data_IF_905127286242
#
_entry.id   IF_905127286242
#
_cell.length_a   1.000
_cell.length_b   1.000
_cell.length_c   1.000
_cell.angle_alpha   90.00
_cell.angle_beta   90.00
_cell.angle_gamma   90.00
#
_symmetry.space_group_name_H-M   'P 1'
#
loop_
_entity.id
_entity.type
_entity.pdbx_description
1 polymer ?
#
# COMPACT_ATOMS: atom_id res chain seq x y z
N UNK A 1 -20.63 -22.28 -22.99
CA UNK A 1 -20.00 -20.84 -23.33
C UNK A 1 -20.09 -20.29 -21.87
N UNK A 2 -18.98 -20.05 -21.58
CA UNK A 2 -18.34 -19.34 -20.05
C UNK A 2 -17.64 -18.44 -20.52
N UNK A 3 -18.45 -17.30 -20.14
CA UNK A 3 -18.34 -15.97 -20.27
C UNK A 3 -17.09 -15.38 -19.61
N UNK A 4 -16.23 -15.31 -20.00
CA UNK A 4 -14.74 -14.51 -19.01
C UNK A 4 -15.21 -13.46 -18.79
N UNK A 5 -15.61 -12.63 -17.82
CA UNK A 5 -15.67 -11.69 -17.11
C UNK A 5 -14.35 -10.53 -17.03
N UNK A 6 -14.26 -10.22 -18.21
CA UNK A 6 -13.64 -8.75 -18.45
C UNK A 6 -13.19 -8.08 -16.89
N UNK A 7 -12.12 -8.46 -16.28
CA UNK A 7 -12.16 -7.87 -14.82
C UNK A 7 -11.84 -6.03 -15.40
N UNK A 8 -13.05 -5.14 -14.66
CA UNK A 8 -12.75 -4.10 -15.15
C UNK A 8 -11.10 -3.06 -15.01
N UNK A 9 -10.52 -2.35 -15.92
CA UNK A 9 -9.39 -1.80 -16.00
C UNK A 9 -9.66 -1.08 -14.54
N UNK A 10 -8.76 -1.01 -13.95
CA UNK A 10 -9.02 -0.25 -12.79
C UNK A 10 -9.06 1.21 -13.16
N UNK A 11 -10.15 1.89 -12.07
CA UNK A 11 -10.54 3.38 -13.04
C UNK A 11 -8.99 4.01 -12.52
N UNK A 12 -9.17 5.30 -13.27
CA UNK A 12 -7.82 6.64 -13.14
C UNK A 12 -7.99 7.31 -11.81
N UNK A 13 -6.90 7.09 -11.13
CA UNK A 13 -7.31 7.52 -9.69
C UNK A 13 -6.79 9.06 -9.45
N UNK A 14 -8.07 9.95 -9.30
CA UNK A 14 -7.88 11.67 -9.10
C UNK A 14 -6.81 11.79 -8.72
N UNK A 15 -6.04 12.63 -9.33
CA UNK A 15 -4.78 13.51 -8.68
C UNK A 15 -4.12 13.56 -7.72
N UNK A 16 -5.74 14.59 -7.09
CA UNK A 16 -5.59 14.71 -5.74
C UNK A 16 -5.46 13.78 -4.77
N UNK A 17 -6.29 13.07 -5.01
CA UNK A 17 -6.48 11.65 -4.07
C UNK A 17 -5.49 10.92 -4.21
N UNK A 18 -4.64 10.68 -5.24
CA UNK A 18 -3.14 10.35 -5.61
C UNK A 18 -2.18 10.99 -4.74
N UNK A 19 -1.84 12.25 -4.89
CA UNK A 19 -0.80 13.52 -3.64
C UNK A 19 -1.30 13.11 -2.62
N UNK A 20 -2.33 13.09 -2.06
CA UNK A 20 -2.89 13.09 -0.45
C UNK A 20 -2.48 12.04 -0.01
N UNK A 21 -2.88 10.65 -0.74
CA UNK A 21 -2.21 9.46 -0.07
C UNK A 21 -0.83 9.43 -0.30
N UNK A 22 0.14 10.01 -0.85
CA UNK A 22 1.80 10.12 -1.21
C UNK A 22 2.04 10.92 0.17
N UNK A 23 1.43 12.15 0.53
CA UNK A 23 1.63 12.67 1.33
C UNK A 23 1.37 11.99 2.93
N UNK A 24 0.41 11.59 2.96
CA UNK A 24 0.56 10.68 3.90
C UNK A 24 1.41 9.37 4.28
N UNK A 25 1.68 8.86 3.00
CA UNK A 25 3.05 7.92 2.73
C UNK A 25 4.37 8.40 2.79
N UNK A 26 4.81 9.16 2.25
CA UNK A 26 5.77 10.25 2.72
C UNK A 26 6.00 10.49 3.96
N UNK A 27 5.02 10.97 4.41
CA UNK A 27 4.91 11.13 5.95
C UNK A 27 5.79 10.26 7.31
N UNK A 28 5.46 9.22 6.94
CA UNK A 28 5.91 8.28 8.14
C UNK A 28 5.68 6.93 7.23
N UNK A 29 5.05 6.21 6.41
CA UNK A 29 4.20 5.57 5.81
C UNK A 29 5.67 4.64 5.54
N UNK A 30 5.55 3.02 4.87
CA UNK A 30 6.51 2.18 4.82
C UNK A 30 6.48 1.32 4.04
N UNK A 31 6.72 0.32 2.86
CA UNK A 31 7.03 -0.38 1.54
C UNK A 31 7.85 -1.63 2.31
N UNK A 32 6.66 -3.18 2.99
CA UNK A 32 7.36 -4.14 2.91
C UNK A 32 7.35 -5.06 1.96
N UNK A 33 8.38 -5.12 1.22
CA UNK A 33 8.92 -6.45 0.27
C UNK A 33 9.25 -7.36 0.84
N UNK A 34 8.49 -9.01 1.06
CA UNK A 34 8.89 -10.11 1.13
C UNK A 34 10.71 -10.51 1.03
N UNK A 35 11.63 -11.20 1.97
CA UNK A 35 12.84 -11.02 1.84
C UNK A 35 12.80 -12.45 1.53
N UNK A 36 12.98 -12.41 0.33
CA UNK A 36 12.76 -14.14 -0.38
C UNK A 36 13.38 -13.62 -1.81
N UNK A 37 15.04 -13.40 -1.77
CA UNK A 37 15.32 -14.59 -2.96
C UNK A 37 14.81 -15.92 -2.96
N UNK A 38 14.43 -16.50 -3.84
CA UNK A 38 13.97 -18.00 -3.82
C UNK A 38 15.15 -18.56 -3.81
N UNK A 39 16.31 -18.75 -2.46
CA UNK A 39 17.25 -19.78 -2.65
C UNK A 39 16.41 -20.68 -2.25
N UNK A 40 17.07 -22.52 -2.79
CA UNK A 40 16.83 -23.10 -2.27
C UNK A 40 16.80 -23.85 -0.50
N UNK A 41 17.52 -23.26 -0.04
CA UNK A 41 17.79 -23.41 1.46
C UNK A 41 17.55 -22.58 2.26
N UNK A 42 16.52 -21.55 2.54
CA UNK A 42 16.35 -20.93 3.58
C UNK A 42 14.61 -21.90 3.81
N UNK A 43 15.17 -22.61 4.67
CA UNK A 43 13.53 -22.98 5.66
C UNK A 43 12.97 -22.22 6.52
N UNK A 44 13.23 -20.89 6.30
CA UNK A 44 12.42 -19.72 7.26
C UNK A 44 12.24 -18.53 6.23
N UNK A 45 11.80 -18.77 4.76
CA UNK A 45 11.45 -18.03 3.92
C UNK A 45 10.10 -17.20 5.04
N UNK A 46 10.44 -15.92 4.92
CA UNK A 46 9.35 -14.90 5.77
C UNK A 46 8.06 -15.25 5.23
N UNK A 47 6.93 -15.83 5.45
CA UNK A 47 6.08 -16.12 5.16
C UNK A 47 4.91 -14.73 4.74
N UNK A 48 5.32 -13.28 5.59
CA UNK A 48 5.21 -12.20 5.26
C UNK A 48 4.72 -11.75 3.88
N UNK A 49 3.87 -11.25 3.19
CA UNK A 49 3.66 -11.00 2.17
C UNK A 49 4.10 -9.46 1.71
N UNK A 50 3.80 -8.61 0.30
CA UNK A 50 3.92 -7.31 0.06
C UNK A 50 3.01 -6.53 1.15
N UNK A 51 3.14 -5.64 1.56
CA UNK A 51 2.44 -4.78 2.38
C UNK A 51 3.21 -2.96 2.26
N UNK A 52 2.03 -1.88 2.41
CA UNK A 52 2.00 -0.32 2.30
C UNK A 52 1.33 -0.71 3.78
N UNK A 53 1.97 0.30 4.66
CA UNK A 53 1.67 1.00 5.44
C UNK A 53 1.22 2.32 5.53
N UNK A 54 0.23 2.85 6.07
CA UNK A 54 0.25 4.31 6.46
C UNK A 54 0.16 4.41 7.73
N UNK A 55 0.33 5.63 8.30
CA UNK A 55 0.56 6.20 9.92
C UNK A 55 -0.25 7.22 9.98
N UNK A 56 -1.54 7.14 10.35
CA UNK A 56 -2.17 7.84 11.27
C UNK A 56 -1.88 8.36 12.40
N UNK A 57 -1.99 9.80 13.30
CA UNK A 57 -1.51 10.23 14.04
C UNK A 57 -3.07 10.55 14.95
N UNK A 58 -4.32 10.52 14.34
CA UNK A 58 -5.38 10.06 14.92
C UNK A 58 -6.52 9.76 14.27
N UNK A 59 -7.55 9.69 14.95
CA UNK A 59 -8.62 8.64 14.09
C UNK A 59 -9.17 9.61 13.00
N UNK A 60 -9.43 10.91 13.02
CA UNK A 60 -10.10 11.52 11.81
C UNK A 60 -8.74 11.40 10.64
N UNK A 61 -7.42 11.47 10.94
CA UNK A 61 -6.58 11.21 9.91
C UNK A 61 -6.76 9.41 9.41
N UNK A 62 -6.78 8.87 10.35
CA UNK A 62 -6.95 7.12 9.74
C UNK A 62 -8.41 7.04 9.01
N UNK A 63 -9.81 7.80 9.12
CA UNK A 63 -11.32 7.64 8.56
C UNK A 63 -10.95 8.42 7.31
N UNK A 64 -10.15 9.19 7.10
CA UNK A 64 -9.63 10.17 5.75
C UNK A 64 -8.80 9.07 5.06
N UNK A 65 -7.60 8.33 5.63
CA UNK A 65 -7.11 7.44 4.81
C UNK A 65 -7.69 6.39 4.18
N UNK A 66 -9.03 6.05 5.00
CA UNK A 66 -9.41 4.72 4.67
C UNK A 66 -10.45 5.39 3.23
N UNK A 67 -11.15 6.64 3.18
CA UNK A 67 -11.55 7.12 1.89
C UNK A 67 -10.66 7.16 1.04
N UNK A 68 -9.70 8.19 1.04
CA UNK A 68 -8.36 7.88 0.15
C UNK A 68 -8.51 6.76 -0.80
N UNK A 69 -7.93 5.49 -0.09
CA UNK A 69 -7.84 4.14 -0.03
C UNK A 69 -8.76 3.59 -0.91
N UNK A 70 -9.90 3.83 -0.18
CA UNK A 70 -10.94 3.31 -1.59
C UNK A 70 -11.41 3.89 -2.70
N UNK A 71 -11.19 5.30 -2.56
CA UNK A 71 -11.21 6.15 -3.92
C UNK A 71 -10.53 6.30 -4.74
N UNK A 72 -8.98 5.73 -4.37
CA UNK A 72 -8.04 5.24 -5.45
C UNK A 72 -8.02 3.79 -5.64
N UNK A 73 -9.26 3.22 -5.44
CA UNK A 73 -9.51 1.64 -5.25
C UNK A 73 -8.42 0.23 -4.75
N UNK A 74 -8.09 1.11 -3.75
CA UNK A 74 -7.00 -0.16 -2.63
C UNK A 74 -8.18 -0.69 -1.82
N UNK A 75 -8.26 -1.35 -1.08
CA UNK A 75 -8.37 -2.40 -0.19
C UNK A 75 -7.08 -2.55 0.86
N UNK A 76 -7.73 -1.47 2.02
CA UNK A 76 -6.90 -1.74 3.37
C UNK A 76 -7.48 -2.85 4.34
N UNK A 77 -6.41 -3.56 5.00
CA UNK A 77 -6.90 -4.11 6.02
C UNK A 77 -7.29 -3.46 7.56
N UNK A 78 -7.22 -4.40 8.22
CA UNK A 78 -7.80 -3.96 9.95
C UNK A 78 -6.77 -2.92 10.38
N UNK A 79 -7.05 -1.52 10.97
CA UNK A 79 -6.04 -0.67 11.37
C UNK A 79 -5.63 -1.13 12.81
N UNK A 80 -4.99 -1.07 13.10
CA UNK A 80 -4.39 -1.19 14.25
C UNK A 80 -3.40 -0.17 15.07
N UNK A 81 -3.49 -0.31 16.50
CA UNK A 81 -2.72 0.83 17.11
C UNK A 81 -1.55 0.43 17.41
N UNK A 82 -0.69 2.15 17.28
CA UNK A 82 0.97 1.25 17.89
C UNK A 82 1.58 3.10 18.20
N UNK A 83 1.49 2.61 19.74
CA UNK A 83 1.56 3.59 20.65
C UNK A 83 0.44 4.74 20.00
N UNK A 84 0.67 6.14 20.09
CA UNK A 84 0.33 7.35 19.67
C UNK A 84 -0.29 7.14 18.66
N UNK A 85 0.01 6.14 18.18
CA UNK A 85 -0.49 6.40 16.48
C UNK A 85 -1.72 4.78 15.46
N UNK A 86 -1.95 5.30 15.00
CA UNK A 86 -2.75 4.45 13.88
C UNK A 86 -2.03 4.03 12.80
N UNK A 87 -1.75 2.64 12.86
CA UNK A 87 -1.69 2.26 10.89
C UNK A 87 -2.23 1.49 10.38
N UNK A 88 -2.59 1.47 9.35
CA UNK A 88 -3.69 1.26 8.41
C UNK A 88 -2.55 0.44 7.11
N UNK A 89 -2.36 -1.13 7.48
CA UNK A 89 -1.89 -1.82 6.38
C UNK A 89 -2.72 -1.80 5.30
N UNK A 90 -2.14 -1.93 4.05
CA UNK A 90 -2.52 -2.58 2.55
C UNK A 90 -2.17 -4.02 2.22
N UNK A 91 -2.31 -5.18 1.91
CA UNK A 91 -1.78 -6.23 1.74
C UNK A 91 -1.97 -6.72 -0.11
N UNK A 92 -0.91 -7.35 -0.12
CA UNK A 92 -0.97 -8.01 -1.43
C UNK A 92 -0.17 -7.13 -2.53
N UNK A 93 0.71 -8.02 -3.23
CA UNK A 93 1.84 -7.74 -4.26
C UNK A 93 0.73 -6.85 -5.24
N UNK A 94 0.01 -7.12 -5.90
CA UNK A 94 -0.91 -6.05 -6.88
C UNK A 94 -1.42 -4.69 -6.21
N UNK A 95 -1.70 -4.79 -4.85
CA UNK A 95 -1.85 -3.64 -4.34
C UNK A 95 -0.43 -2.62 -4.30
N UNK A 96 0.79 -3.24 -3.79
CA UNK A 96 2.01 -2.81 -3.59
C UNK A 96 2.46 -2.00 -5.61
N UNK A 97 2.48 -3.14 -5.96
CA UNK A 97 2.74 -2.69 -7.53
C UNK A 97 2.35 -1.30 -8.02
N UNK A 98 0.82 -1.30 -7.71
CA UNK A 98 -0.18 -0.38 -8.10
C UNK A 98 -0.03 0.80 -7.39
N UNK A 99 0.60 1.13 -6.13
CA UNK A 99 0.90 2.40 -5.51
C UNK A 99 2.40 2.64 -5.68
N UNK A 100 3.57 1.27 -6.17
CA UNK A 100 4.63 1.93 -6.49
C UNK A 100 4.22 2.96 -8.10
N UNK A 101 3.50 2.49 -9.23
CA UNK A 101 3.06 3.14 -10.15
C UNK A 101 2.57 4.32 -9.83
N UNK A 102 1.32 4.63 -9.00
CA UNK A 102 1.24 5.62 -8.66
C UNK A 102 2.18 7.10 -7.91
N UNK A 103 2.84 6.02 -7.47
CA UNK A 103 3.99 7.00 -6.58
C UNK A 103 5.19 7.64 -7.99
N UNK A 104 5.26 6.57 -8.84
CA UNK A 104 5.85 7.10 -10.36
C UNK A 104 5.56 7.72 -10.87
N UNK A 105 4.58 8.07 -11.21
CA UNK A 105 3.23 8.83 -11.93
C UNK A 105 3.35 9.94 -11.41
N UNK A 106 3.09 10.15 -9.85
CA UNK A 106 3.63 11.81 -9.08
C UNK A 106 5.26 11.76 -9.18
N UNK A 107 6.06 11.33 -9.98
CA UNK A 107 7.76 11.69 -9.58
C UNK A 107 8.25 11.69 -8.39
N UNK A 108 7.49 10.76 -7.73
CA UNK A 108 8.29 10.98 -6.07
C UNK A 108 9.29 9.78 -5.83
N UNK A 109 10.26 9.76 -5.96
CA UNK A 109 11.20 8.65 -5.93
C UNK A 109 11.20 8.29 -4.45
N UNK A 110 10.72 6.79 -4.14
CA UNK A 110 11.04 5.98 -2.48
C UNK A 110 12.34 5.58 -2.43
N UNK A 111 13.02 6.60 -1.98
CA UNK A 111 14.31 5.37 -1.50
C UNK A 111 14.55 4.13 -0.92
N UNK A 112 14.46 2.92 -1.24
CA UNK A 112 14.97 2.04 -0.57
C UNK A 112 15.62 2.10 0.40
N UNK A 113 15.08 2.01 1.65
CA UNK A 113 15.99 2.01 3.06
C UNK A 113 16.70 0.46 3.06
N UNK A 114 17.25 0.06 2.07
CA UNK A 114 18.29 -1.16 2.35
C UNK A 114 18.74 -1.10 3.76
N UNK A 115 18.43 -2.08 4.53
CA UNK A 115 18.94 -2.61 5.66
C UNK A 115 19.65 -4.25 5.14
#
# INVERSE_FOLDING_TARGET
MAQTKSSPKPKKVKKSTAKKLADFFLRNGYLRVPSGKKTKKSKYADKKGYEIRFVARNKKELSEMKSLLKDAGFKSGKPFDKFNQYVLPVYGEVQFLRFKSLLSELKIRIRNHKT
#
